data_IF_796152305959
#
_entry.id   IF_796152305959
#
_cell.length_a   1.000
_cell.length_b   1.000
_cell.length_c   1.000
_cell.angle_alpha   90.00
_cell.angle_beta   90.00
_cell.angle_gamma   90.00
#
_symmetry.space_group_name_H-M   'P 1'
#
loop_
_entity.id
_entity.type
_entity.pdbx_description
1 polymer ?
#
# COMPACT_ATOMS: atom_id res chain seq x y z
N UNK A 1 -48.44 21.19 -11.70
CA UNK A 1 -47.46 20.22 -12.22
C UNK A 1 -47.76 18.66 -12.94
N UNK A 2 -47.08 18.46 -13.74
CA UNK A 2 -47.11 17.29 -14.31
C UNK A 2 -46.10 16.24 -13.64
N UNK A 3 -46.53 15.29 -12.66
CA UNK A 3 -45.61 14.36 -12.01
C UNK A 3 -45.43 13.24 -13.07
N UNK A 4 -43.97 13.52 -13.82
CA UNK A 4 -43.39 12.43 -14.70
C UNK A 4 -43.79 10.78 -14.14
N UNK A 5 -44.04 10.43 -14.77
CA UNK A 5 -43.91 9.21 -14.97
C UNK A 5 -42.50 7.97 -14.36
N UNK A 6 -42.54 7.66 -12.98
CA UNK A 6 -41.22 6.52 -12.71
C UNK A 6 -40.99 5.45 -13.73
N UNK A 7 -39.78 5.03 -14.09
CA UNK A 7 -39.36 4.26 -14.95
C UNK A 7 -39.13 2.89 -13.71
N UNK A 8 -39.77 1.82 -14.21
CA UNK A 8 -39.22 0.17 -13.54
C UNK A 8 -37.53 0.12 -13.92
N UNK A 9 -36.87 -0.50 -12.74
CA UNK A 9 -35.72 -0.26 -12.77
C UNK A 9 -35.36 -1.45 -14.31
N UNK A 10 -36.29 -2.36 -14.73
CA UNK A 10 -35.86 -3.49 -16.00
C UNK A 10 -35.99 -2.08 -17.04
N UNK A 11 -36.74 -0.83 -17.06
CA UNK A 11 -37.22 -0.47 -18.08
C UNK A 11 -35.53 0.71 -18.58
N UNK A 12 -35.06 1.33 -17.25
CA UNK A 12 -33.98 1.78 -17.33
C UNK A 12 -32.72 0.75 -17.75
N UNK A 13 -32.81 -0.69 -17.42
CA UNK A 13 -31.67 -0.96 -17.78
C UNK A 13 -31.62 -1.80 -19.30
N UNK A 14 -32.64 -1.59 -19.76
CA UNK A 14 -32.56 -1.74 -20.94
C UNK A 14 -32.12 -0.37 -22.05
N UNK A 15 -32.89 0.84 -21.40
CA UNK A 15 -32.39 1.73 -21.82
C UNK A 15 -30.71 2.53 -21.63
N UNK A 16 -30.28 2.04 -20.63
CA UNK A 16 -28.71 1.80 -20.57
C UNK A 16 -27.80 1.17 -21.76
N UNK A 17 -28.16 -0.20 -22.19
CA UNK A 17 -27.87 -0.85 -22.98
C UNK A 17 -27.98 -0.37 -24.18
N UNK A 18 -29.06 0.44 -24.62
CA UNK A 18 -29.59 1.05 -26.00
C UNK A 18 -28.32 2.49 -25.87
N UNK A 19 -28.21 2.87 -25.54
CA UNK A 19 -27.29 4.04 -25.08
C UNK A 19 -26.08 3.75 -24.70
N UNK A 20 -25.47 2.85 -24.50
CA UNK A 20 -24.00 2.03 -23.92
C UNK A 20 -23.84 1.38 -25.72
N UNK A 21 -24.69 0.87 -26.33
CA UNK A 21 -24.61 0.25 -27.57
C UNK A 21 -24.25 1.19 -28.64
N UNK A 22 -25.24 2.72 -28.36
CA UNK A 22 -24.74 3.43 -29.30
C UNK A 22 -23.61 4.30 -29.24
N UNK A 23 -23.33 4.88 -27.77
CA UNK A 23 -22.06 5.47 -27.50
C UNK A 23 -20.94 5.22 -27.56
N UNK A 24 -21.04 3.55 -27.00
CA UNK A 24 -19.15 3.19 -27.50
C UNK A 24 -19.35 1.91 -28.33
N UNK A 25 -20.43 1.78 -29.58
CA UNK A 25 -20.35 1.22 -30.70
C UNK A 25 -19.98 0.20 -30.37
N UNK A 26 -20.87 -0.44 -29.68
CA UNK A 26 -20.54 -2.02 -29.55
C UNK A 26 -22.16 -2.62 -29.77
N UNK A 27 -22.32 -3.33 -30.76
CA UNK A 27 -23.18 -4.34 -30.98
C UNK A 27 -24.41 -4.66 -30.14
N UNK A 28 -25.97 -4.05 -30.20
CA UNK A 28 -27.01 -4.62 -29.01
C UNK A 28 -26.45 -5.80 -28.15
N UNK A 29 -26.67 -6.86 -28.83
CA UNK A 29 -25.89 -8.60 -28.46
C UNK A 29 -24.94 -8.92 -27.92
N UNK A 30 -24.25 -7.78 -28.39
CA UNK A 30 -23.10 -8.34 -27.35
C UNK A 30 -22.39 -7.16 -26.21
N UNK A 31 -23.44 -6.94 -26.03
CA UNK A 31 -23.32 -5.65 -24.61
C UNK A 31 -24.50 -6.22 -23.46
N UNK A 32 -23.83 -6.33 -22.37
CA UNK A 32 -24.66 -6.63 -20.83
C UNK A 32 -24.23 -6.02 -19.51
N UNK A 33 -25.52 -5.87 -18.98
CA UNK A 33 -25.34 -5.08 -17.68
C UNK A 33 -24.40 -5.02 -16.80
N UNK A 34 -23.68 -6.29 -17.05
CA UNK A 34 -22.87 -7.00 -16.02
C UNK A 34 -20.89 -6.70 -16.54
N UNK A 35 -21.43 -6.03 -17.84
CA UNK A 35 -19.61 -5.67 -18.21
C UNK A 35 -19.77 -4.58 -18.03
N UNK A 36 -17.91 -4.33 -17.73
CA UNK A 36 -17.42 -3.18 -16.78
C UNK A 36 -16.98 -2.42 -17.86
N UNK A 37 -17.37 -1.05 -16.92
CA UNK A 37 -16.97 0.01 -18.08
C UNK A 37 -15.46 0.35 -18.80
N UNK A 38 -14.86 0.47 -17.45
CA UNK A 38 -13.23 0.52 -18.46
C UNK A 38 -12.42 -0.77 -18.99
N UNK A 39 -12.86 -2.38 -18.17
CA UNK A 39 -12.01 -3.05 -18.69
C UNK A 39 -12.69 -4.24 -19.69
N UNK A 40 -14.04 -4.26 -19.75
CA UNK A 40 -14.83 -4.87 -20.55
C UNK A 40 -15.19 -3.90 -22.01
N UNK A 41 -15.68 -3.09 -22.03
CA UNK A 41 -16.10 -2.00 -22.95
C UNK A 41 -14.76 -0.67 -23.25
N UNK A 42 -14.15 -0.43 -22.52
CA UNK A 42 -12.77 0.30 -22.61
C UNK A 42 -13.18 1.45 -22.72
N UNK A 43 -14.44 1.87 -21.85
CA UNK A 43 -14.71 3.39 -21.57
C UNK A 43 -13.34 4.04 -20.64
N UNK A 44 -13.08 5.22 -21.63
CA UNK A 44 -12.03 5.91 -20.68
C UNK A 44 -12.81 7.25 -20.27
N UNK A 45 -12.29 8.55 -19.62
CA UNK A 45 -12.63 9.72 -18.94
C UNK A 45 -13.60 10.16 -19.82
N UNK A 46 -13.37 10.28 -21.53
CA UNK A 46 -14.33 11.58 -21.74
C UNK A 46 -15.51 10.50 -22.55
N UNK A 47 -15.48 8.92 -22.74
CA UNK A 47 -16.57 8.19 -23.17
C UNK A 47 -17.41 8.20 -21.60
N UNK A 48 -16.84 7.92 -20.67
CA UNK A 48 -17.86 8.01 -19.46
C UNK A 48 -18.23 9.40 -19.39
N UNK A 49 -18.15 10.45 -19.49
CA UNK A 49 -18.65 11.76 -19.77
C UNK A 49 -20.13 11.87 -20.39
N UNK A 50 -19.71 11.37 -22.12
CA UNK A 50 -20.50 11.36 -23.05
C UNK A 50 -21.48 10.25 -22.33
N UNK A 51 -21.65 8.91 -22.43
CA UNK A 51 -22.51 8.06 -21.75
C UNK A 51 -23.39 8.56 -21.02
N UNK A 52 -22.88 9.72 -19.86
CA UNK A 52 -23.67 10.30 -18.21
C UNK A 52 -24.60 10.58 -19.21
N UNK A 53 -23.90 11.82 -19.90
CA UNK A 53 -25.05 12.87 -21.08
C UNK A 53 -26.18 12.60 -21.44
N UNK A 54 -25.71 11.59 -22.42
CA UNK A 54 -26.91 10.80 -22.99
C UNK A 54 -27.59 10.17 -22.44
N UNK A 55 -27.36 8.88 -21.03
CA UNK A 55 -28.35 8.10 -20.37
C UNK A 55 -28.86 9.18 -19.68
N UNK A 56 -28.06 10.83 -19.06
CA UNK A 56 -29.61 11.50 -18.68
C UNK A 56 -30.44 12.32 -19.63
N UNK A 57 -30.42 12.21 -20.86
CA UNK A 57 -31.06 12.60 -21.99
C UNK A 57 -31.87 11.68 -21.88
N UNK A 58 -31.69 10.27 -22.20
CA UNK A 58 -32.69 9.36 -22.59
C UNK A 58 -33.06 8.70 -21.53
N UNK A 59 -33.16 9.81 -20.25
CA UNK A 59 -34.16 9.18 -19.15
C UNK A 59 -35.08 10.13 -18.63
N UNK A 60 -34.59 11.60 -18.77
CA UNK A 60 -34.75 12.92 -18.59
C UNK A 60 -34.58 13.18 -16.92
N UNK A 61 -33.54 12.83 -16.91
CA UNK A 61 -32.93 12.84 -15.42
C UNK A 61 -31.46 13.66 -15.03
N UNK A 62 -31.27 14.33 -14.14
CA UNK A 62 -29.58 14.45 -13.69
C UNK A 62 -29.15 13.63 -13.08
N UNK A 63 -28.09 12.66 -13.58
CA UNK A 63 -27.16 11.83 -12.57
C UNK A 63 -26.12 12.77 -11.51
N UNK A 64 -26.34 12.21 -10.39
CA UNK A 64 -24.93 13.25 -9.65
C UNK A 64 -23.67 13.05 -9.85
N UNK A 65 -23.39 14.09 -10.34
CA UNK A 65 -22.00 14.13 -10.66
C UNK A 65 -21.12 14.29 -9.38
N UNK A 66 -21.56 14.50 -8.29
CA UNK A 66 -21.00 14.51 -7.14
C UNK A 66 -22.21 14.50 -5.77
N UNK A 67 -22.24 13.38 -4.93
CA UNK A 67 -22.84 13.38 -4.06
C UNK A 67 -22.71 12.97 -3.06
N UNK A 68 -23.05 14.02 -2.16
CA UNK A 68 -22.64 13.47 -0.78
C UNK A 68 -23.39 12.79 -0.08
N UNK A 69 -24.80 12.38 -0.41
CA UNK A 69 -25.23 11.37 -0.10
C UNK A 69 -24.73 9.45 -0.30
N UNK A 70 -24.38 8.98 1.05
CA UNK A 70 -23.48 7.63 0.74
C UNK A 70 -24.27 6.65 0.30
N UNK A 71 -25.37 6.21 0.01
CA UNK A 71 -26.13 5.34 -0.78
C UNK A 71 -25.52 5.79 -2.65
N UNK A 72 -25.59 6.80 -3.00
CA UNK A 72 -24.82 6.92 -4.43
C UNK A 72 -23.62 6.45 -4.43
N UNK A 73 -22.84 7.48 -3.24
CA UNK A 73 -21.64 6.97 -3.04
C UNK A 73 -20.78 5.84 -3.16
N UNK A 74 -21.73 5.05 -2.38
CA UNK A 74 -21.49 3.41 -2.27
C UNK A 74 -21.48 2.70 -4.04
N UNK A 75 -22.31 3.35 -4.80
CA UNK A 75 -22.18 2.46 -5.69
C UNK A 75 -21.44 3.26 -7.22
N UNK A 76 -20.98 4.56 -7.18
CA UNK A 76 -19.90 4.86 -7.66
C UNK A 76 -18.48 4.56 -7.20
N UNK A 77 -18.39 4.45 -6.43
CA UNK A 77 -16.77 3.87 -6.06
C UNK A 77 -16.99 2.13 -5.63
N UNK A 78 -17.92 1.57 -6.52
CA UNK A 78 -17.80 0.08 -6.78
C UNK A 78 -16.70 -0.59 -7.67
N UNK A 79 -16.13 -1.48 -7.76
CA UNK A 79 -14.41 -1.51 -8.43
C UNK A 79 -15.08 -3.53 -8.61
N UNK A 80 -15.20 -4.01 -9.83
CA UNK A 80 -15.09 -2.69 -10.88
C UNK A 80 -16.33 -2.35 -11.43
N UNK A 81 -16.51 -1.35 -11.57
CA UNK A 81 -17.98 -0.52 -12.23
C UNK A 81 -18.46 -0.80 -13.34
N UNK A 82 -19.86 -1.01 -13.54
CA UNK A 82 -20.75 -1.79 -14.45
C UNK A 82 -21.74 -0.81 -15.21
N UNK A 83 -22.05 -1.33 -16.10
CA UNK A 83 -23.43 -1.05 -16.85
C UNK A 83 -24.52 -1.35 -15.94
N UNK A 84 -24.56 -2.16 -14.93
CA UNK A 84 -25.70 -2.29 -13.85
C UNK A 84 -25.31 -0.94 -12.82
N UNK A 85 -24.20 -0.85 -12.13
CA UNK A 85 -24.67 0.51 -11.55
C UNK A 85 -24.57 1.52 -11.99
N UNK A 86 -24.69 1.51 -13.25
CA UNK A 86 -25.23 2.82 -13.94
C UNK A 86 -26.85 2.97 -14.25
N UNK A 87 -27.44 1.96 -14.40
CA UNK A 87 -28.89 1.55 -14.22
C UNK A 87 -29.42 1.98 -12.72
N UNK A 88 -28.36 1.65 -11.61
CA UNK A 88 -28.69 1.49 -10.05
C UNK A 88 -28.70 3.25 -9.65
N UNK A 89 -28.20 3.76 -10.64
CA UNK A 89 -27.87 4.70 -10.09
C UNK A 89 -29.18 5.88 -10.43
N UNK A 90 -29.20 5.90 -12.08
CA UNK A 90 -30.77 6.28 -12.50
C UNK A 90 -31.95 5.61 -11.66
N UNK A 91 -32.09 4.72 -11.24
CA UNK A 91 -33.11 4.13 -10.74
C UNK A 91 -33.41 5.10 -9.30
N UNK A 92 -32.28 4.88 -8.45
CA UNK A 92 -32.82 5.69 -7.48
C UNK A 92 -32.32 7.31 -7.40
N UNK A 93 -32.32 7.80 -8.62
CA UNK A 93 -32.40 9.19 -8.66
C UNK A 93 -34.09 9.31 -9.22
N UNK A 94 -34.70 8.64 -9.19
CA UNK A 94 -36.14 8.69 -9.75
C UNK A 94 -36.73 9.30 -8.04
N UNK A 95 -36.06 8.58 -7.02
CA UNK A 95 -37.18 9.84 -6.28
C UNK A 95 -37.78 9.03 -4.87
N UNK A 96 -37.61 7.20 -5.33
CA UNK A 96 -38.68 6.49 -4.19
C UNK A 96 -37.79 4.76 -3.99
N UNK A 97 -36.58 4.60 -4.55
CA UNK A 97 -35.80 3.06 -5.12
C UNK A 97 -35.50 2.37 -3.62
N UNK A 98 -35.91 1.74 -2.77
CA UNK A 98 -35.37 1.23 -1.53
C UNK A 98 -34.93 -0.11 -2.41
N UNK A 99 -33.34 -0.37 -2.83
CA UNK A 99 -33.35 -1.76 -3.33
C UNK A 99 -33.86 -3.00 -3.97
N UNK A 100 -34.35 -3.01 -4.54
CA UNK A 100 -35.34 -4.09 -4.66
C UNK A 100 -35.15 -5.22 -5.88
N UNK A 101 -33.94 -6.07 -4.71
CA UNK A 101 -33.58 -7.22 -5.18
C UNK A 101 -33.38 -7.90 -3.92
N UNK A 102 -34.41 -8.37 -3.55
CA UNK A 102 -33.83 -9.85 -2.69
C UNK A 102 -34.04 -11.22 -3.88
N UNK A 103 -32.46 -11.35 -4.05
CA UNK A 103 -32.16 -12.44 -4.50
C UNK A 103 -31.94 -13.27 -3.36
N UNK A 104 -32.87 -14.08 -3.62
CA UNK A 104 -32.52 -15.28 -2.44
C UNK A 104 -31.29 -16.05 -3.43
N UNK A 105 -30.49 -15.48 -3.45
CA UNK A 105 -29.15 -16.84 -4.11
C UNK A 105 -29.07 -18.17 -3.21
N UNK A 106 -29.79 -18.99 -4.15
CA UNK A 106 -29.20 -20.56 -3.46
C UNK A 106 -28.07 -20.37 -4.20
N UNK A 107 -26.66 -20.84 -3.77
CA UNK A 107 -25.58 -20.59 -3.85
C UNK A 107 -25.42 -21.64 -5.28
N UNK A 108 -25.06 -21.19 -6.25
CA UNK A 108 -24.78 -22.83 -7.11
C UNK A 108 -23.48 -23.29 -6.55
N UNK A 109 -23.89 -24.72 -6.91
CA UNK A 109 -22.84 -25.15 -5.79
C UNK A 109 -21.52 -24.67 -7.02
N UNK A 110 -20.79 -23.71 -6.57
CA UNK A 110 -19.28 -24.01 -7.37
C UNK A 110 -18.57 -24.31 -6.50
N UNK A 111 -18.41 -25.92 -7.56
CA UNK A 111 -17.36 -26.49 -7.06
C UNK A 111 -15.94 -25.44 -6.70
N UNK A 112 -15.59 -25.52 -5.71
CA UNK A 112 -14.38 -24.95 -4.78
C UNK A 112 -13.27 -25.37 -5.52
N UNK A 113 -12.89 -24.45 -7.09
CA UNK A 113 -11.79 -24.32 -6.99
C UNK A 113 -10.83 -24.24 -5.57
N UNK A 114 -9.79 -24.60 -4.91
CA UNK A 114 -9.60 -24.35 -3.38
C UNK A 114 -9.49 -23.17 -3.25
N UNK A 115 -10.32 -22.63 -2.87
CA UNK A 115 -9.69 -20.73 -2.08
C UNK A 115 -9.15 -21.31 -1.24
N UNK A 116 -8.02 -20.80 -0.95
CA UNK A 116 -6.82 -21.36 0.23
C UNK A 116 -7.03 -19.82 0.62
N UNK A 117 -8.32 -19.29 1.08
CA UNK A 117 -8.64 -17.93 1.80
C UNK A 117 -7.79 -17.87 3.39
N UNK A 118 -6.48 -17.52 2.63
CA UNK A 118 -5.56 -16.99 4.70
C UNK A 118 -6.44 -15.74 5.14
N UNK A 119 -7.67 -16.41 5.98
CA UNK A 119 -8.50 -15.46 6.83
C UNK A 119 -7.83 -14.28 7.77
N UNK A 120 -6.49 -14.37 7.67
CA UNK A 120 -5.30 -13.55 8.15
C UNK A 120 -5.01 -12.78 7.34
N UNK A 121 -4.47 -12.01 7.25
CA UNK A 121 -3.91 -10.78 6.50
C UNK A 121 -3.25 -9.25 7.51
N UNK A 122 -2.20 -8.37 6.73
CA UNK A 122 -2.09 -7.16 7.41
C UNK A 122 -2.79 -6.33 7.97
N UNK A 123 -4.29 -6.40 6.92
CA UNK A 123 -5.08 -5.41 6.61
C UNK A 123 -6.49 -5.83 7.47
N UNK A 124 -6.59 -7.36 8.19
CA UNK A 124 -7.55 -7.58 8.79
C UNK A 124 -7.31 -9.18 9.12
N UNK A 125 -8.48 -9.59 10.04
CA UNK A 125 -8.31 -11.13 10.37
C UNK A 125 -8.13 -11.07 11.61
N UNK A 126 -8.35 -12.21 12.59
CA UNK A 126 -7.43 -12.70 13.78
C UNK A 126 -6.67 -14.04 13.48
N UNK A 127 -5.73 -13.95 13.99
CA UNK A 127 -4.93 -14.96 14.02
C UNK A 127 -5.21 -16.00 15.47
N UNK A 128 -5.85 -17.41 14.83
CA UNK A 128 -5.78 -18.22 16.01
C UNK A 128 -4.92 -19.24 16.03
N UNK A 129 -3.76 -19.00 17.43
CA UNK A 129 -2.99 -19.67 17.86
C UNK A 129 -2.89 -21.08 18.26
N UNK A 130 -2.86 -21.54 17.19
CA UNK A 130 -3.07 -22.91 17.32
C UNK A 130 -1.82 -24.00 18.05
N UNK A 131 -2.34 -24.71 19.21
CA UNK A 131 -1.69 -24.86 20.24
C UNK A 131 -0.20 -26.33 19.37
N UNK A 132 0.54 -25.31 18.42
CA UNK A 132 1.72 -26.03 18.25
C UNK A 132 2.85 -25.12 18.55
N UNK A 133 3.72 -26.05 19.58
CA UNK A 133 4.68 -25.48 20.09
C UNK A 133 6.31 -25.54 19.27
N UNK A 134 6.15 -25.59 18.01
CA UNK A 134 7.14 -25.65 17.22
C UNK A 134 7.05 -24.62 15.67
N UNK A 135 7.50 -23.61 15.85
CA UNK A 135 8.17 -22.61 15.47
C UNK A 135 8.38 -22.29 13.58
N UNK A 136 6.81 -22.50 13.33
CA UNK A 136 6.75 -22.09 11.70
C UNK A 136 6.51 -20.50 11.56
N UNK A 137 7.33 -19.70 11.55
CA UNK A 137 6.82 -18.13 11.29
C UNK A 137 6.01 -17.72 10.20
N UNK A 138 6.05 -18.36 9.40
CA UNK A 138 6.01 -18.63 7.65
C UNK A 138 4.76 -19.60 7.92
N UNK A 139 4.00 -19.26 6.13
CA UNK A 139 3.24 -20.36 5.74
C UNK A 139 3.20 -19.97 4.09
N UNK A 140 3.83 -21.26 3.35
CA UNK A 140 3.52 -20.93 2.20
C UNK A 140 2.34 -20.47 1.64
N UNK A 141 2.18 -19.38 0.83
CA UNK A 141 1.37 -18.73 -0.25
C UNK A 141 1.25 -19.12 -1.75
N UNK A 142 0.45 -20.53 -2.05
CA UNK A 142 0.14 -20.55 -3.54
C UNK A 142 0.10 -19.42 -4.53
N UNK A 143 0.77 -19.23 -5.33
CA UNK A 143 0.73 -18.35 -6.48
C UNK A 143 1.21 -18.58 -7.32
N UNK A 144 0.33 -17.97 -8.89
CA UNK A 144 1.27 -17.49 -9.80
C UNK A 144 2.38 -16.81 -10.18
N UNK A 145 2.84 -16.30 -9.21
CA UNK A 145 3.71 -15.30 -9.35
C UNK A 145 5.06 -16.05 -9.10
N UNK A 146 5.82 -15.35 -9.83
CA UNK A 146 7.65 -16.18 -10.05
C UNK A 146 8.18 -16.15 -9.37
N UNK A 147 8.16 -16.01 -8.19
CA UNK A 147 8.58 -15.39 -6.63
C UNK A 147 8.00 -16.34 -6.11
N UNK A 148 8.80 -17.44 -5.05
CA UNK A 148 7.95 -17.71 -3.59
C UNK A 148 7.40 -16.66 -2.89
N UNK A 149 6.55 -16.70 -2.36
CA UNK A 149 5.54 -16.05 -1.63
C UNK A 149 5.12 -16.97 0.41
N UNK A 150 5.30 -15.83 1.38
CA UNK A 150 5.07 -16.64 2.26
C UNK A 150 4.51 -15.66 3.04
N UNK A 151 3.28 -15.95 3.76
CA UNK A 151 2.59 -15.22 4.53
C UNK A 151 3.22 -15.31 6.46
N UNK A 152 3.42 -14.32 6.73
CA UNK A 152 4.01 -13.93 8.06
C UNK A 152 2.82 -14.26 9.53
N UNK A 153 2.85 -15.21 10.32
CA UNK A 153 2.14 -15.92 11.11
C UNK A 153 1.56 -14.62 12.05
N UNK A 154 2.35 -13.84 12.42
CA UNK A 154 2.40 -12.80 13.50
C UNK A 154 1.51 -11.28 12.93
N UNK A 155 1.64 -11.22 12.04
CA UNK A 155 1.03 -10.03 11.37
C UNK A 155 0.56 -9.96 10.08
N UNK A 156 0.53 -11.49 9.37
CA UNK A 156 -0.40 -11.62 8.06
C UNK A 156 0.17 -11.35 6.85
N UNK A 157 1.32 -10.29 7.12
CA UNK A 157 1.80 -9.86 5.85
C UNK A 157 2.01 -10.40 5.28
N UNK A 158 1.96 -10.31 3.90
CA UNK A 158 2.71 -11.41 2.34
C UNK A 158 3.80 -11.44 2.01
N UNK A 159 5.35 -11.82 2.54
CA UNK A 159 6.63 -11.20 2.24
C UNK A 159 6.87 -12.37 0.89
N UNK A 160 7.69 -11.49 0.05
CA UNK A 160 8.16 -12.21 -0.94
C UNK A 160 9.50 -12.69 -0.57
N UNK A 161 10.12 -13.61 -1.43
CA UNK A 161 11.59 -14.28 -1.52
C UNK A 161 12.42 -13.53 -2.50
N UNK A 162 13.17 -12.35 -2.11
CA UNK A 162 13.90 -11.97 -3.29
C UNK A 162 14.90 -12.78 -3.02
N UNK A 163 15.80 -13.45 -4.54
CA UNK A 163 16.71 -14.39 -4.78
C UNK A 163 18.02 -13.65 -4.50
N UNK A 164 19.03 -14.60 -4.26
CA UNK A 164 20.37 -14.08 -4.20
C UNK A 164 21.10 -13.88 -5.50
N UNK A 165 21.66 -12.59 -5.50
CA UNK A 165 22.38 -11.92 -6.89
C UNK A 165 23.65 -10.93 -6.75
N UNK A 166 24.66 -10.65 -7.20
CA UNK A 166 25.07 -9.54 -7.86
C UNK A 166 24.40 -8.71 -8.11
N UNK A 167 24.74 -7.27 -7.44
CA UNK A 167 23.24 -6.20 -7.67
C UNK A 167 24.55 -4.92 -7.83
N UNK A 168 24.02 -4.37 -9.00
CA UNK A 168 24.13 -3.04 -9.39
C UNK A 168 23.75 -1.91 -7.81
N UNK A 169 24.35 -1.66 -7.16
CA UNK A 169 23.87 -0.45 -6.43
C UNK A 169 24.27 0.99 -6.71
N UNK A 170 23.14 2.05 -6.64
CA UNK A 170 23.70 3.34 -6.76
C UNK A 170 23.32 3.46 -8.35
N UNK A 171 23.75 4.86 -8.98
CA UNK A 171 23.76 5.10 -9.86
C UNK A 171 24.65 6.19 -10.44
N UNK A 172 25.08 5.74 -11.55
CA UNK A 172 25.81 7.19 -12.18
C UNK A 172 25.34 7.80 -13.30
N UNK A 173 24.38 7.90 -13.37
CA UNK A 173 23.09 8.72 -14.27
C UNK A 173 23.92 9.88 -13.94
N UNK A 174 23.57 11.06 -15.34
CA UNK A 174 23.92 12.53 -14.91
C UNK A 174 23.15 13.70 -13.77
N UNK A 175 21.76 13.08 -13.81
CA UNK A 175 21.01 13.77 -13.01
C UNK A 175 20.77 12.55 -11.10
N UNK A 176 21.70 11.87 -11.34
CA UNK A 176 22.02 11.31 -9.75
C UNK A 176 22.77 12.43 -9.23
N UNK A 177 22.08 12.28 -7.86
CA UNK A 177 23.02 13.52 -6.65
C UNK A 177 24.45 12.68 -6.20
N UNK A 178 25.06 13.26 -5.27
CA UNK A 178 26.85 12.64 -5.08
C UNK A 178 26.49 11.43 -3.97
N UNK A 179 25.42 11.45 -3.49
CA UNK A 179 25.55 10.64 -2.49
C UNK A 179 24.66 9.03 -2.79
N UNK A 180 24.21 8.75 -4.50
CA UNK A 180 23.98 7.87 -5.18
C UNK A 180 25.05 7.16 -6.03
N UNK A 181 26.15 8.08 -5.44
CA UNK A 181 27.44 7.45 -6.86
C UNK A 181 28.43 7.15 -5.63
N UNK A 182 29.29 6.12 -6.01
CA UNK A 182 29.40 5.56 -7.59
C UNK A 182 28.54 4.37 -7.59
N UNK A 183 27.57 4.31 -8.79
CA UNK A 183 27.51 2.84 -9.04
C UNK A 183 28.50 1.99 -8.77
N UNK A 184 28.11 0.92 -7.53
CA UNK A 184 28.88 -0.38 -7.69
C UNK A 184 28.30 -1.71 -7.44
N UNK A 185 28.83 -3.03 -7.78
CA UNK A 185 28.62 -4.01 -7.71
C UNK A 185 28.51 -4.41 -6.19
N UNK A 186 27.48 -5.13 -5.60
CA UNK A 186 27.24 -5.56 -4.74
C UNK A 186 26.87 -7.16 -4.30
N UNK A 187 27.25 -8.35 -3.77
CA UNK A 187 26.49 -9.65 -3.84
C UNK A 187 25.43 -9.26 -2.54
N UNK A 188 24.36 -9.41 -2.80
CA UNK A 188 23.29 -10.02 -1.29
C UNK A 188 22.53 -11.09 -1.55
N UNK A 189 22.65 -11.87 -0.23
CA UNK A 189 21.70 -13.13 0.09
C UNK A 189 20.01 -13.01 -0.52
N UNK A 190 19.71 -14.28 -0.33
CA UNK A 190 18.59 -14.32 -0.27
C UNK A 190 17.72 -14.14 0.60
N UNK A 191 16.26 -13.13 0.83
CA UNK A 191 15.95 -12.82 2.09
C UNK A 191 14.47 -12.66 1.69
N UNK A 192 13.55 -12.39 2.83
CA UNK A 192 11.80 -12.34 2.72
C UNK A 192 12.40 -11.15 2.74
N UNK A 193 11.07 -10.24 2.21
CA UNK A 193 10.95 -8.80 2.34
C UNK A 193 9.26 -8.75 2.23
N UNK A 194 8.93 -7.57 2.96
CA UNK A 194 7.36 -7.54 2.67
C UNK A 194 6.76 -6.80 1.48
N UNK A 195 5.54 -7.43 1.20
CA UNK A 195 5.02 -6.68 -0.61
C UNK A 195 4.71 -5.38 -0.56
N UNK A 196 4.20 -5.03 0.82
CA UNK A 196 3.42 -3.71 1.21
C UNK A 196 4.52 -3.33 2.14
N UNK A 197 4.71 -1.78 2.55
CA UNK A 197 4.42 -1.19 3.72
C UNK A 197 3.77 -1.23 4.74
N UNK A 198 4.15 -1.59 6.00
CA UNK A 198 3.18 -1.81 7.16
C UNK A 198 2.06 -0.77 7.48
N UNK A 199 0.98 -1.54 7.03
CA UNK A 199 -0.35 -1.10 7.24
C UNK A 199 -1.04 -0.31 8.80
N UNK A 200 -1.53 0.46 9.36
CA UNK A 200 -2.06 1.06 10.33
C UNK A 200 -2.30 -0.29 11.13
N UNK A 201 -3.39 -1.04 10.95
CA UNK A 201 -4.02 -2.22 11.23
C UNK A 201 -2.99 -3.27 11.59
N UNK A 202 -1.97 -3.45 11.34
CA UNK A 202 -1.13 -4.16 10.95
C UNK A 202 -0.11 -3.54 12.42
N UNK A 203 0.62 -2.84 12.62
CA UNK A 203 0.62 -1.79 13.61
C UNK A 203 0.11 -1.58 15.10
N UNK A 204 -1.38 -1.47 15.11
CA UNK A 204 -2.12 -1.08 15.82
C UNK A 204 -2.11 -3.17 16.45
N UNK A 205 -2.60 -3.91 15.55
CA UNK A 205 -1.95 -5.47 16.03
C UNK A 205 -0.83 -5.64 16.71
N UNK A 206 0.45 -5.08 16.34
CA UNK A 206 1.56 -5.17 17.10
C UNK A 206 1.08 -4.61 18.82
N UNK A 207 0.55 -3.06 19.05
CA UNK A 207 0.76 -2.56 19.98
C UNK A 207 -0.19 -3.60 20.99
N UNK A 208 -1.36 -4.19 20.93
CA UNK A 208 -2.30 -4.87 21.41
C UNK A 208 -2.15 -5.92 21.86
N UNK A 209 -0.83 -6.82 20.97
CA UNK A 209 -0.39 -8.12 21.89
C UNK A 209 0.76 -7.92 22.27
N UNK A 210 1.68 -6.59 22.55
CA UNK A 210 2.50 -6.66 24.09
C UNK A 210 2.07 -6.11 25.22
N UNK A 211 0.94 -5.92 25.15
CA UNK A 211 0.67 -5.46 26.34
C UNK A 211 0.92 -4.10 27.45
N UNK A 212 0.33 -3.50 28.27
CA UNK A 212 0.87 -1.97 28.49
C UNK A 212 2.44 -1.74 29.00
N UNK A 213 3.36 -0.72 28.35
CA UNK A 213 4.20 -0.97 28.34
C UNK A 213 4.65 0.63 28.61
N UNK A 214 5.81 1.32 29.11
CA UNK A 214 5.96 2.15 29.88
C UNK A 214 5.88 3.49 28.81
N UNK A 215 5.40 4.56 29.20
CA UNK A 215 5.39 5.72 28.21
C UNK A 215 6.64 5.96 27.43
N UNK A 216 7.20 6.07 28.18
CA UNK A 216 8.78 6.47 27.66
C UNK A 216 8.85 5.49 26.30
N UNK A 217 8.36 4.18 25.93
CA UNK A 217 8.43 3.44 24.90
C UNK A 217 7.84 3.98 23.98
N UNK A 218 6.04 4.38 24.38
CA UNK A 218 5.53 5.18 22.84
C UNK A 218 6.16 6.06 22.40
N UNK A 219 6.74 6.84 23.59
CA UNK A 219 7.31 8.22 23.35
C UNK A 219 8.40 7.79 22.04
N UNK A 220 9.18 7.15 22.43
CA UNK A 220 10.52 6.45 21.26
C UNK A 220 9.84 5.97 20.13
N UNK A 221 8.53 5.59 19.94
CA UNK A 221 8.08 4.50 18.91
C UNK A 221 7.19 5.81 18.02
N UNK A 222 5.97 6.68 18.70
CA UNK A 222 5.08 7.19 18.16
C UNK A 222 4.40 7.96 18.93
N UNK A 223 4.66 8.22 19.72
CA UNK A 223 3.45 9.22 20.29
C UNK A 223 4.54 10.54 20.45
N UNK A 224 3.77 11.36 19.56
CA UNK A 224 4.29 12.95 19.87
C UNK A 224 4.31 14.05 21.22
N UNK A 225 4.58 14.62 21.05
CA UNK A 225 4.47 15.87 22.74
C UNK A 225 3.18 16.30 22.49
N UNK A 226 2.59 17.28 23.26
CA UNK A 226 1.62 17.51 23.16
C UNK A 226 1.21 18.76 22.58
N UNK A 227 2.57 19.72 22.27
CA UNK A 227 2.46 20.49 21.63
C UNK A 227 2.90 20.49 20.34
N UNK A 228 2.87 19.39 19.33
CA UNK A 228 3.74 19.03 18.37
C UNK A 228 2.13 19.19 17.64
N UNK A 229 2.47 20.00 16.53
CA UNK A 229 0.91 20.41 15.64
C UNK A 229 1.09 18.65 14.03
N UNK A 230 2.14 18.22 14.53
CA UNK A 230 2.01 16.55 13.40
C UNK A 230 0.71 15.80 14.49
N UNK A 231 0.80 16.14 15.59
CA UNK A 231 -0.54 15.06 15.99
C UNK A 231 -2.04 15.25 15.84
N UNK A 232 -2.29 16.01 14.79
CA UNK A 232 -3.63 15.98 13.85
C UNK A 232 -3.33 14.79 12.71
N UNK A 233 -2.04 14.35 12.89
CA UNK A 233 -2.06 13.82 11.67
C UNK A 233 -2.04 12.03 12.29
N UNK A 234 -2.01 11.91 13.07
CA UNK A 234 -2.23 10.94 14.02
C UNK A 234 -2.75 9.68 13.31
N UNK A 235 -2.78 8.75 12.48
CA UNK A 235 -3.85 7.33 11.98
C UNK A 235 -4.15 6.61 13.19
N UNK A 236 -4.03 6.02 14.61
CA UNK A 236 -4.43 5.63 15.23
C UNK A 236 -4.83 6.17 16.81
N UNK A 237 -5.53 5.74 17.52
CA UNK A 237 -6.00 6.33 18.82
C UNK A 237 -6.33 5.16 19.41
N UNK A 238 -6.38 5.17 20.76
CA UNK A 238 -6.31 4.56 21.75
C UNK A 238 -7.87 4.42 22.42
N UNK A 239 -9.06 3.60 22.33
CA UNK A 239 -10.02 3.25 22.91
C UNK A 239 -9.81 2.51 24.21
N UNK A 240 -10.17 2.75 25.36
CA UNK A 240 -9.85 2.00 26.36
C UNK A 240 -8.71 1.33 26.50
N UNK A 241 -8.56 -0.30 26.56
CA UNK A 241 -7.10 -0.90 26.61
C UNK A 241 -7.02 -0.97 25.01
N UNK A 242 -7.38 -1.09 24.08
CA UNK A 242 -7.03 -1.30 22.77
C UNK A 242 -6.49 -0.07 21.88
N UNK A 243 -5.60 0.09 21.05
CA UNK A 243 -5.12 0.51 19.82
C UNK A 243 -5.88 0.29 18.61
N UNK A 244 -6.37 1.38 17.88
CA UNK A 244 -7.35 1.30 17.09
C UNK A 244 -6.89 1.64 15.82
N UNK A 245 -6.96 1.60 14.44
CA UNK A 245 -6.79 3.00 13.48
C UNK A 245 -8.32 3.78 13.08
N UNK A 246 -7.78 5.17 13.03
CA UNK A 246 -9.03 5.90 12.64
C UNK A 246 -9.74 5.67 11.65
N UNK A 247 -10.89 6.04 11.75
CA UNK A 247 -12.04 5.21 10.18
C UNK A 247 -11.50 5.45 9.24
N UNK A 248 -11.16 4.71 8.52
CA UNK A 248 -10.80 5.21 7.14
C UNK A 248 -9.16 5.10 6.70
N UNK A 249 -8.38 4.86 7.92
CA UNK A 249 -6.70 4.88 7.75
C UNK A 249 -6.33 3.43 7.90
N UNK A 250 -6.78 2.37 7.66
CA UNK A 250 -7.06 0.99 8.21
C UNK A 250 -6.06 0.51 7.20
N UNK A 251 -5.94 0.61 6.25
CA UNK A 251 -4.78 0.21 5.20
C UNK A 251 -3.63 1.07 4.51
N UNK A 252 -3.80 1.99 5.22
CA UNK A 252 -2.89 2.87 4.76
C UNK A 252 -1.70 2.82 5.56
N UNK A 253 -0.08 3.16 4.85
CA UNK A 253 0.59 3.11 5.64
C UNK A 253 0.99 3.27 6.96
N UNK A 254 1.53 2.97 8.02
CA UNK A 254 1.87 3.22 9.09
C UNK A 254 2.69 3.93 9.28
N UNK A 255 2.00 5.87 9.46
CA UNK A 255 3.21 7.05 9.22
C UNK A 255 3.60 7.54 10.72
N UNK A 256 4.16 8.73 11.47
CA UNK A 256 4.51 9.25 12.83
C UNK A 256 5.26 8.25 13.37
N UNK A 257 5.86 7.23 12.45
CA UNK A 257 6.93 5.99 13.20
C UNK A 257 8.06 6.58 13.22
N UNK A 258 8.92 6.28 14.76
CA UNK A 258 10.11 6.54 14.50
C UNK A 258 10.82 5.28 14.34
N UNK A 259 11.99 5.52 13.39
CA UNK A 259 13.21 4.10 13.35
C UNK A 259 12.91 3.62 14.56
N UNK A 260 13.11 3.66 15.78
CA UNK A 260 12.78 2.72 17.12
C UNK A 260 11.45 1.85 17.19
N UNK A 261 10.58 2.87 17.00
CA UNK A 261 8.91 2.05 16.41
C UNK A 261 9.05 1.17 15.59
N UNK A 262 9.41 1.39 14.19
CA UNK A 262 9.94 0.41 13.08
C UNK A 262 10.40 -0.72 13.49
N UNK A 263 11.34 -0.35 14.16
CA UNK A 263 12.47 -1.73 14.66
C UNK A 263 11.70 -2.46 15.70
N UNK A 264 11.03 -1.80 16.48
CA UNK A 264 9.92 -2.81 17.39
C UNK A 264 9.19 -3.62 17.22
N UNK A 265 8.62 -3.04 16.47
CA UNK A 265 7.47 -3.42 15.39
C UNK A 265 8.37 -4.51 14.58
N UNK A 266 9.86 -4.47 14.00
CA UNK A 266 10.09 -5.22 13.19
C UNK A 266 10.63 -6.86 13.65
N UNK A 267 11.24 -6.41 15.22
CA UNK A 267 11.56 -7.40 15.82
C UNK A 267 10.40 -8.70 16.79
N UNK A 268 9.17 -7.50 16.98
CA UNK A 268 7.82 -8.61 17.16
C UNK A 268 7.40 -9.42 16.33
N UNK A 269 7.47 -8.77 14.97
CA UNK A 269 7.11 -9.59 13.36
C UNK A 269 7.75 -11.10 13.16
N UNK A 270 9.38 -10.89 13.70
CA UNK A 270 10.04 -11.81 13.45
C UNK A 270 9.85 -12.47 14.61
N UNK A 271 9.28 -12.74 15.62
CA UNK A 271 9.29 -13.55 16.50
C UNK A 271 10.57 -13.13 17.92
N UNK A 272 10.99 -11.91 17.52
CA UNK A 272 12.44 -11.49 18.68
C UNK A 272 11.79 -10.60 19.54
N UNK A 273 13.24 -10.70 20.71
CA UNK A 273 12.48 -9.67 21.57
C UNK A 273 12.49 -8.17 20.88
N UNK A 274 11.43 -7.74 20.94
CA UNK A 274 10.91 -6.14 20.49
C UNK A 274 11.51 -5.45 21.56
N UNK A 275 11.73 -5.45 22.97
CA UNK A 275 12.21 -5.00 24.08
C UNK A 275 13.52 -4.47 23.63
N UNK A 276 14.24 -5.15 22.74
CA UNK A 276 15.81 -4.83 22.15
C UNK A 276 15.50 -3.59 21.18
N UNK A 277 14.93 -3.13 20.93
CA UNK A 277 14.56 -2.15 19.54
C UNK A 277 15.61 -0.90 19.93
N UNK A 278 17.03 -0.56 21.03
CA UNK A 278 17.85 0.02 20.92
C UNK A 278 18.75 -0.44 21.12
N UNK A 279 18.79 -1.80 21.13
CA UNK A 279 19.96 -2.31 21.29
C UNK A 279 21.39 -2.97 20.17
N UNK A 280 21.62 -2.27 19.11
CA UNK A 280 22.14 -2.67 18.39
C UNK A 280 23.68 -3.28 18.54
N UNK A 281 23.84 -3.82 19.70
CA UNK A 281 25.66 -4.35 19.65
C UNK A 281 25.55 -6.09 19.56
N UNK A 282 24.25 -6.25 19.32
CA UNK A 282 24.24 -7.82 19.50
C UNK A 282 23.65 -7.99 17.78
N UNK A 283 24.37 -8.52 16.70
CA UNK A 283 24.70 -9.04 15.57
C UNK A 283 24.72 -10.38 15.11
N UNK A 284 23.36 -11.22 15.14
CA UNK A 284 23.08 -11.47 14.12
C UNK A 284 21.67 -11.04 13.48
N UNK A 285 21.01 -10.09 14.57
CA UNK A 285 19.29 -9.43 14.49
C UNK A 285 19.13 -8.26 14.01
N UNK A 286 20.22 -7.62 14.95
CA UNK A 286 20.03 -5.84 15.06
C UNK A 286 18.74 -5.07 14.46
N UNK A 287 17.80 -5.86 14.01
CA UNK A 287 16.13 -5.15 13.39
C UNK A 287 16.16 -5.51 12.02
N UNK A 288 14.83 -6.41 11.78
CA UNK A 288 14.07 -6.67 10.77
C UNK A 288 13.53 -5.50 9.68
N UNK A 289 14.35 -4.57 9.47
CA UNK A 289 14.24 -3.26 8.67
C UNK A 289 15.61 -3.67 7.45
N UNK A 290 14.85 -2.73 6.10
CA UNK A 290 15.94 -4.04 5.43
C UNK A 290 17.11 -3.13 5.05
N UNK A 291 18.43 -3.53 4.72
CA UNK A 291 19.42 -2.69 4.20
C UNK A 291 19.31 -2.28 3.26
N UNK A 292 20.20 -0.67 3.28
CA UNK A 292 19.73 -0.08 2.36
C UNK A 292 19.69 -0.50 0.87
N UNK A 293 20.56 -1.24 0.30
CA UNK A 293 21.08 -2.38 -0.34
C UNK A 293 19.71 -3.11 -0.65
N UNK A 294 19.43 -4.10 0.46
CA UNK A 294 18.27 -5.24 0.02
C UNK A 294 16.98 -4.16 -0.47
N UNK A 295 16.87 -3.01 0.29
CA UNK A 295 15.39 -2.27 -0.29
C UNK A 295 16.07 -1.77 -1.72
N UNK A 296 17.02 -1.23 -1.99
CA UNK A 296 16.92 -0.93 -3.52
C UNK A 296 16.92 -2.22 -3.95
N UNK A 297 17.78 -3.49 -4.32
CA UNK A 297 17.43 -4.76 -4.88
C UNK A 297 15.88 -5.13 -5.19
N UNK A 298 15.49 -5.32 -4.09
CA UNK A 298 13.84 -5.60 -3.92
C UNK A 298 13.11 -4.25 -4.86
N UNK A 299 13.54 -3.27 -4.98
CA UNK A 299 12.85 -1.88 -5.77
C UNK A 299 13.03 -2.01 -7.20
N UNK A 300 14.23 -2.28 -7.71
CA UNK A 300 14.14 -2.37 -8.96
C UNK A 300 15.24 -3.82 -9.40
N UNK A 301 15.26 -4.60 -8.70
CA UNK A 301 16.10 -6.00 -10.03
C UNK A 301 17.62 -5.69 -9.52
N UNK A 302 18.32 -6.37 -10.60
CA UNK A 302 19.65 -6.59 -10.44
C UNK A 302 20.37 -5.34 -10.81
N UNK A 303 19.78 -5.04 -12.00
CA UNK A 303 20.59 -3.68 -12.99
C UNK A 303 19.89 -2.43 -12.29
N UNK A 304 21.29 -0.92 -12.13
CA UNK A 304 20.16 0.04 -11.89
C UNK A 304 19.72 0.71 -13.02
N UNK A 305 18.37 0.94 -12.54
CA UNK A 305 17.00 1.15 -12.99
C UNK A 305 16.49 2.80 -12.45
N UNK A 306 16.08 3.98 -12.70
CA UNK A 306 15.70 5.19 -12.36
C UNK A 306 14.09 4.73 -11.09
N UNK A 307 13.54 3.76 -11.94
CA UNK A 307 12.46 3.70 -10.68
C UNK A 307 12.03 1.51 -10.92
N UNK A 308 11.40 0.99 -9.82
CA UNK A 308 11.04 0.03 -9.97
C UNK A 308 10.70 -1.11 -10.95
N UNK A 309 10.12 0.22 -12.09
CA UNK A 309 9.31 -0.61 -13.62
C UNK A 309 10.58 -0.11 -14.23
N UNK A 310 11.62 0.41 -14.13
CA UNK A 310 12.46 0.97 -15.12
C UNK A 310 12.47 2.23 -15.59
N UNK A 311 12.79 2.66 -16.79
CA UNK A 311 13.29 4.16 -17.23
C UNK A 311 12.17 4.73 -17.75
N UNK A 312 10.64 4.32 -17.56
CA UNK A 312 9.77 4.91 -18.33
C UNK A 312 9.32 6.20 -17.47
N UNK A 313 9.07 7.15 -17.63
CA UNK A 313 8.29 8.64 -16.57
C UNK A 313 7.59 7.98 -15.98
N UNK A 314 7.64 8.83 -14.78
CA UNK A 314 6.84 8.36 -13.75
C UNK A 314 5.73 9.31 -13.99
N UNK A 315 4.31 8.64 -13.61
CA UNK A 315 3.05 9.22 -13.56
C UNK A 315 2.27 9.40 -12.28
N UNK A 316 0.89 9.36 -12.35
CA UNK A 316 -0.01 9.48 -10.71
C UNK A 316 -0.66 8.37 -11.17
N UNK A 317 -0.87 7.40 -12.12
CA UNK A 317 -1.17 5.83 -11.83
C UNK A 317 0.23 5.39 -11.52
N UNK A 318 1.00 5.49 -11.43
CA UNK A 318 2.06 4.82 -11.53
C UNK A 318 2.73 4.57 -9.75
N UNK A 319 2.88 6.08 -9.40
CA UNK A 319 3.28 6.68 -8.18
C UNK A 319 2.65 7.52 -7.77
N UNK A 320 2.35 7.85 -5.69
CA UNK A 320 1.71 9.14 -5.39
C UNK A 320 3.38 9.70 -5.35
N UNK A 321 3.10 11.19 -5.97
CA UNK A 321 4.20 11.92 -5.90
C UNK A 321 3.78 13.37 -5.90
N UNK A 322 4.38 14.41 -5.52
CA UNK A 322 4.48 15.56 -6.08
C UNK A 322 3.03 16.24 -5.19
N UNK A 323 1.95 15.34 -4.42
CA UNK A 323 0.65 16.21 -4.07
C UNK A 323 0.72 17.32 -3.31
N UNK A 324 2.06 17.54 -2.43
CA UNK A 324 2.27 18.72 -1.45
C UNK A 324 2.24 19.94 -2.23
N UNK A 325 1.37 20.94 -1.91
CA UNK A 325 1.09 21.97 -2.19
C UNK A 325 1.44 23.36 -1.21
N UNK A 326 2.35 24.03 -1.18
CA UNK A 326 2.58 25.25 -0.02
C UNK A 326 1.33 25.83 0.03
N UNK A 327 1.27 25.88 1.95
CA UNK A 327 0.45 26.86 2.68
C UNK A 327 -0.90 26.23 2.75
N UNK A 328 -0.84 24.57 1.84
CA UNK A 328 -2.45 24.20 2.73
C UNK A 328 -2.16 22.84 4.05
N UNK A 329 -2.72 22.74 4.63
CA UNK A 329 -3.07 22.22 5.77
C UNK A 329 -3.82 20.86 5.50
N UNK A 330 -3.20 20.12 5.94
CA UNK A 330 -4.21 18.80 5.45
C UNK A 330 -4.75 18.44 6.80
N UNK A 331 -6.00 18.11 6.90
CA UNK A 331 -6.32 17.04 8.21
C UNK A 331 -6.12 15.71 7.66
N UNK A 332 -6.23 14.95 8.84
CA UNK A 332 -5.61 13.36 8.39
C UNK A 332 -6.32 12.40 7.27
N UNK A 333 -7.48 12.40 7.23
CA UNK A 333 -8.39 12.34 6.04
C UNK A 333 -7.68 12.57 4.64
N UNK A 334 -7.41 13.65 4.50
CA UNK A 334 -7.05 14.76 3.43
C UNK A 334 -5.73 14.30 3.03
N UNK A 335 -5.06 13.15 3.88
CA UNK A 335 -3.45 12.97 3.31
C UNK A 335 -3.68 12.09 2.05
N UNK A 336 -2.46 12.46 1.07
CA UNK A 336 -2.69 12.22 -0.45
C UNK A 336 -2.44 10.39 -0.24
N UNK A 337 -2.01 9.92 0.99
CA UNK A 337 -1.68 8.73 1.14
C UNK A 337 -2.99 7.34 0.26
N UNK A 338 -1.92 6.07 -0.51
CA UNK A 338 -2.63 5.41 -0.84
C UNK A 338 -2.53 4.10 -0.12
N UNK A 339 -3.22 3.55 0.29
CA UNK A 339 -4.06 2.08 0.41
C UNK A 339 -2.44 1.46 0.19
N UNK A 340 -1.88 0.73 1.29
CA UNK A 340 -0.50 -0.03 0.82
C UNK A 340 -0.75 -1.14 0.12
N UNK A 341 -1.95 -1.45 -0.46
CA UNK A 341 -2.40 -2.82 -1.32
C UNK A 341 -2.75 -2.38 -2.32
N UNK A 342 -2.58 -0.86 -3.10
CA UNK A 342 -2.93 -0.35 -3.91
C UNK A 342 -1.98 -0.77 -5.16
N UNK A 343 -1.72 -1.15 -6.17
CA UNK A 343 -0.82 -1.56 -7.38
C UNK A 343 0.02 -0.01 -8.18
N UNK A 344 0.48 0.46 -7.02
CA UNK A 344 1.48 1.54 -7.15
C UNK A 344 2.88 1.21 -7.09
N UNK A 345 4.28 1.62 -7.60
CA UNK A 345 5.25 1.90 -7.12
C UNK A 345 5.88 0.24 -7.22
N UNK A 346 4.89 -0.34 -8.20
CA UNK A 346 5.07 -2.03 -8.35
C UNK A 346 6.67 -2.41 -8.67
N UNK A 347 7.63 -3.13 -7.83
CA UNK A 347 8.84 -3.85 -8.10
C UNK A 347 8.72 -4.93 -9.11
N UNK A 348 9.75 -5.41 -9.99
CA UNK A 348 9.60 -6.42 -10.56
C UNK A 348 9.40 -7.84 -9.94
N UNK A 349 9.57 -7.79 -8.55
CA UNK A 349 9.26 -9.02 -7.59
C UNK A 349 7.70 -8.48 -7.58
N UNK A 350 7.13 -7.73 -7.26
CA UNK A 350 5.81 -7.83 -6.68
C UNK A 350 5.63 -6.86 -6.07
N UNK A 351 6.97 -6.19 -5.32
CA UNK A 351 6.76 -5.55 -3.96
C UNK A 351 5.52 -4.11 -4.28
N UNK A 352 4.80 -3.81 -3.42
CA UNK A 352 4.03 -2.34 -3.78
C UNK A 352 4.59 -1.15 -3.01
N UNK A 353 4.47 -0.07 -3.58
CA UNK A 353 4.91 1.38 -3.27
C UNK A 353 5.95 1.20 -3.03
N UNK A 354 7.30 1.18 -3.85
CA UNK A 354 8.24 0.76 -3.63
C UNK A 354 9.31 2.00 -4.36
N UNK A 355 8.09 2.98 -4.94
CA UNK A 355 8.43 4.67 -5.60
C UNK A 355 7.19 5.17 -5.08
N UNK A 356 7.14 6.72 -4.18
CA UNK A 356 6.16 7.27 -4.15
C UNK A 356 5.66 7.00 -2.84
N UNK A 357 4.24 7.54 -2.71
CA UNK A 357 3.27 7.38 -0.98
C UNK A 357 4.01 7.65 0.11
N UNK A 358 5.36 6.50 0.84
CA UNK A 358 5.97 6.81 1.90
C UNK A 358 7.47 6.48 1.76
N UNK A 359 8.08 7.78 2.17
CA UNK A 359 9.37 6.94 2.61
C UNK A 359 9.34 6.18 3.59
N UNK A 360 10.52 5.11 3.50
CA UNK A 360 10.83 3.85 4.54
C UNK A 360 11.86 3.57 5.36
N UNK A 361 11.96 3.91 6.09
CA UNK A 361 13.32 3.42 7.62
C UNK A 361 13.65 2.16 6.75
N UNK A 362 15.16 2.61 6.49
CA UNK A 362 16.39 1.08 6.50
C UNK A 362 17.13 1.06 7.48
N UNK A 363 17.85 0.10 7.59
CA UNK A 363 18.37 -0.65 8.93
C UNK A 363 19.84 0.83 9.03
N UNK A 364 20.79 0.73 8.13
CA UNK A 364 21.78 1.70 7.70
C UNK A 364 21.80 2.70 8.47
N UNK A 365 23.04 3.38 9.35
CA UNK A 365 23.10 4.20 9.48
C UNK A 365 23.37 5.36 8.17
N UNK A 366 23.04 6.47 7.87
CA UNK A 366 22.96 7.41 6.99
C UNK A 366 24.64 7.50 6.55
N UNK A 367 25.23 7.39 5.70
CA UNK A 367 26.23 8.24 5.14
C UNK A 367 26.20 8.65 4.07
N UNK A 368 26.56 9.85 3.78
CA UNK A 368 26.77 10.46 1.91
C UNK A 368 28.20 9.65 1.14
N UNK A 369 28.95 9.54 2.27
CA UNK A 369 30.33 8.78 1.37
C UNK A 369 30.15 7.50 1.54
N UNK A 370 29.49 7.13 1.90
CA UNK A 370 29.64 5.11 2.28
C UNK A 370 29.40 4.30 0.68
N UNK A 371 28.72 4.78 -0.53
CA UNK A 371 29.23 4.23 -1.19
C UNK A 371 30.66 4.21 -2.06
N UNK A 372 32.02 5.21 -1.45
CA UNK A 372 32.71 5.26 -1.77
C UNK A 372 34.43 4.74 -0.93
N UNK A 373 33.41 3.92 0.15
CA UNK A 373 33.79 2.89 1.23
C UNK A 373 33.75 1.57 0.59
N UNK A 374 34.82 0.63 0.81
CA UNK A 374 35.13 -0.57 0.75
C UNK A 374 34.22 -1.69 1.60
N UNK A 375 33.49 -0.58 2.60
CA UNK A 375 32.18 -1.37 2.96
C UNK A 375 31.40 -1.57 1.84
N UNK A 376 31.01 -0.37 1.38
CA UNK A 376 29.72 -0.75 0.25
C UNK A 376 30.03 -1.62 -0.46
N UNK A 377 31.37 -2.49 -1.28
CA UNK A 377 31.04 -3.48 -2.07
C UNK A 377 31.04 -5.08 -1.11
N UNK A 378 31.46 -4.72 0.28
CA UNK A 378 31.40 -5.74 0.54
C UNK A 378 29.77 -6.43 0.46
N UNK A 379 30.08 -8.27 0.80
CA UNK A 379 28.42 -9.02 0.97
C UNK A 379 27.78 -8.50 2.08
N UNK A 380 26.72 -8.84 1.40
CA UNK A 380 25.68 -7.92 2.23
C UNK A 380 26.02 -6.87 2.80
N UNK A 381 26.23 -5.50 2.38
CA UNK A 381 26.46 -4.43 2.82
C UNK A 381 25.46 -3.46 3.52
N UNK A 382 26.05 -3.20 5.17
CA UNK A 382 25.03 -2.45 6.16
C UNK A 382 26.05 -1.74 6.81
N UNK A 383 25.56 -0.13 6.61
CA UNK A 383 26.79 0.59 7.47
C UNK A 383 26.01 0.31 8.91
N UNK A 384 27.22 -0.23 9.64
CA UNK A 384 26.63 0.04 10.64
C UNK A 384 27.60 1.86 11.68
N UNK A 385 28.27 1.74 11.08
CA UNK A 385 28.94 3.12 11.63
C UNK A 385 27.79 4.78 12.29
N UNK A 386 27.73 4.46 13.74
CA UNK A 386 26.66 6.05 14.12
C UNK A 386 26.85 6.99 13.58
N UNK A 387 26.08 7.70 12.68
CA UNK A 387 26.14 9.01 11.93
C UNK A 387 24.97 9.88 12.56
N UNK A 388 24.66 9.63 13.70
CA UNK A 388 23.31 9.68 13.96
C UNK A 388 22.19 10.13 13.32
N UNK A 389 22.30 9.51 12.07
CA UNK A 389 21.34 9.60 11.16
C UNK A 389 21.10 8.20 10.77
N UNK A 390 19.80 7.81 10.24
CA UNK A 390 19.05 6.31 9.98
C UNK A 390 18.76 6.82 8.43
N UNK A 391 18.79 5.80 7.53
CA UNK A 391 18.75 5.98 5.82
C UNK A 391 17.18 5.50 5.66
N UNK A 392 16.57 6.54 4.84
CA UNK A 392 15.31 6.37 4.33
C UNK A 392 15.54 6.13 2.41
N UNK A 393 14.17 5.49 2.06
CA UNK A 393 14.20 5.01 0.70
C UNK A 393 12.89 5.35 0.07
N UNK A 394 12.79 5.72 -1.02
CA UNK A 394 11.42 5.03 -2.14
C UNK A 394 10.62 6.67 -2.62
N UNK A 395 11.15 7.38 -1.74
CA UNK A 395 10.05 9.13 -1.82
C UNK A 395 8.77 8.83 -1.31
N UNK A 396 8.09 9.64 -1.47
CA UNK A 396 6.63 9.81 -1.15
C UNK A 396 5.53 10.86 -1.62
N UNK A 397 4.66 10.74 -1.46
CA UNK A 397 3.63 11.72 -2.19
C UNK A 397 4.13 13.08 -1.61
N UNK A 398 4.79 13.42 -0.89
CA UNK A 398 5.15 15.32 -1.00
C UNK A 398 6.10 15.69 -2.23
N UNK A 399 7.34 14.88 -2.20
CA UNK A 399 8.10 15.41 -3.03
C UNK A 399 7.91 15.27 -4.56
N UNK A 400 8.75 15.50 -5.79
CA UNK A 400 9.10 15.37 -7.36
C UNK A 400 9.34 13.90 -7.17
N UNK A 401 8.95 14.11 -8.58
CA UNK A 401 9.24 12.37 -8.65
C UNK A 401 10.76 12.05 -8.70
N UNK A 402 11.75 12.77 -8.70
CA UNK A 402 13.24 12.84 -8.68
C UNK A 402 13.32 11.95 -6.91
N UNK A 403 13.12 12.30 -6.27
CA UNK A 403 13.41 11.79 -4.74
C UNK A 403 12.66 10.29 -4.13
N UNK A 404 11.69 9.98 -5.75
CA UNK A 404 11.13 8.64 -5.78
C UNK A 404 12.03 7.66 -6.43
N UNK A 405 13.41 8.27 -7.18
CA UNK A 405 14.30 6.85 -7.70
C UNK A 405 14.90 6.16 -7.00
N UNK A 406 14.84 5.04 -7.31
CA UNK A 406 15.22 3.30 -6.36
C UNK A 406 16.98 3.71 -5.62
N UNK A 407 17.60 4.83 -6.44
CA UNK A 407 19.04 5.03 -6.05
C UNK A 407 18.72 6.14 -5.06
N UNK A 408 17.80 6.86 -4.92
CA UNK A 408 18.02 8.17 -4.42
C UNK A 408 17.72 8.04 -2.69
N UNK A 409 18.84 8.64 -1.70
CA UNK A 409 18.88 8.25 -0.18
C UNK A 409 18.79 9.40 0.34
N UNK A 410 18.65 9.27 1.92
CA UNK A 410 18.29 10.32 2.75
C UNK A 410 18.87 10.08 4.30
N UNK A 411 19.04 10.72 4.98
CA UNK A 411 18.75 10.31 6.56
C UNK A 411 18.02 11.23 7.22
N UNK A 412 17.93 10.95 7.61
CA UNK A 412 16.76 11.01 9.45
C UNK A 412 17.43 10.91 10.79
N UNK A 413 17.12 11.52 11.69
CA UNK A 413 17.64 11.40 12.98
C UNK A 413 16.20 9.97 13.22
N UNK A 414 17.01 9.03 14.15
CA UNK A 414 16.19 7.91 14.55
C UNK A 414 15.09 7.82 15.29
N UNK A 415 14.84 9.42 16.27
CA UNK A 415 13.53 9.96 16.93
C UNK A 415 12.55 10.60 16.00
N UNK A 416 13.09 10.87 13.96
CA UNK A 416 12.38 11.33 13.35
C UNK A 416 11.08 10.67 13.06
N UNK A 417 9.55 11.30 12.97
CA UNK A 417 8.22 10.92 12.61
C UNK A 417 7.76 12.03 11.63
N UNK A 418 7.67 11.46 10.55
CA UNK A 418 7.29 12.20 9.24
C UNK A 418 6.00 11.93 8.71
N UNK A 419 5.15 12.98 8.26
CA UNK A 419 3.90 12.32 7.88
C UNK A 419 3.92 11.76 6.57
N UNK A 420 4.80 11.19 5.96
CA UNK A 420 4.84 10.45 4.79
C UNK A 420 6.28 9.69 4.97
N UNK A 421 6.42 9.21 6.64
CA UNK A 421 7.35 8.43 6.65
C UNK A 421 6.72 6.84 7.50
N UNK A 422 7.27 5.77 6.79
CA UNK A 422 6.88 4.56 7.21
C UNK A 422 8.35 3.77 7.07
N UNK A 423 7.68 2.40 7.00
CA UNK A 423 9.04 1.61 7.06
C UNK A 423 7.72 -0.34 6.30
N UNK A 424 8.66 -1.14 5.58
CA UNK A 424 8.39 -2.35 5.67
C UNK A 424 9.58 -3.59 6.71
N UNK A 425 9.36 -4.62 6.66
CA UNK A 425 10.38 -5.29 7.22
C UNK A 425 10.31 -6.54 5.98
N UNK A 426 11.82 -7.11 6.75
CA UNK A 426 12.61 -8.35 6.02
C UNK A 426 12.38 -9.48 6.79
N UNK A 427 12.74 -10.38 6.91
CA UNK A 427 12.62 -11.72 7.42
C UNK A 427 14.00 -12.61 6.85
N UNK A 428 14.45 -13.24 7.94
CA UNK A 428 15.45 -14.67 7.15
C UNK A 428 14.12 -15.75 6.60
N UNK A 429 15.07 -16.56 5.18
CA UNK A 429 14.30 -17.49 4.38
C UNK A 429 14.70 -18.80 5.46
N UNK A 430 15.91 -18.62 6.86
CA UNK A 430 15.82 -19.75 7.76
C UNK A 430 14.58 -19.85 8.76
N UNK A 431 13.63 -19.20 8.88
CA UNK A 431 12.41 -18.49 9.44
C UNK A 431 11.32 -19.51 8.82
N UNK A 432 11.80 -20.02 7.34
CA UNK A 432 10.25 -20.36 6.70
C UNK A 432 9.94 -21.74 7.14
N UNK A 433 11.13 -22.56 7.79
CA UNK A 433 11.01 -24.05 8.21
C UNK A 433 10.85 -25.19 6.98
#
# INVERSE_FOLDING_TARGET
MTTKPQLRLSEIEQKVLDVASEQLGFPRDEISLSDRLIEDLGCDSLDLIELIMELEEALDTVLPSESSDPVYKSIFTRQPFRLSDLAELAYLNQGTGTPGRSHHFRQPKTEKAPAELFSFTQLDGRWERSGSTKSNLFESVETKNSYPQFRRRSDGMLCIQVPTAEVEIGSDRPDAIADEKPKHIVKLDTFLIDAEPVSTTAYCRFLNSIGEVPDSYLTDWFVLDLDDDRDIHMLIRKEGSEWQPLPGCEKWPMILVSWYGANAYSLWANDKLWLRYQDESHTDAGGYLPTEAQWEYAARGQYSQPYPWGSESPSQDRMRFGFHRKSVSYDVSELPLADVNARLGMSLFGLHHMAGNVWQWCRDWYDAEFYQSPEAIEHNPLNQTNTRVRSERGGSWVGPSQLCHSSYRRGRTPLARGRCLGFRCISSVEDIA
#
